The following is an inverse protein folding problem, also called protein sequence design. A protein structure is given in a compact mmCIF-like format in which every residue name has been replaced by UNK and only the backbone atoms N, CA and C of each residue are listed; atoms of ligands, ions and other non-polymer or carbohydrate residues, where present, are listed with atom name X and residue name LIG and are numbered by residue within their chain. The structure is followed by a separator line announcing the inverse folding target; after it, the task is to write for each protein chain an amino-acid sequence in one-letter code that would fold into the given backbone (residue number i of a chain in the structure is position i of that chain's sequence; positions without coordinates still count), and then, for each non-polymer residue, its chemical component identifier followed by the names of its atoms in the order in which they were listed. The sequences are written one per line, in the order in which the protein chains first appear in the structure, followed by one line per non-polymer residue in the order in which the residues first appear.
data_IF_446145778717
#
_entry.id   IF_446145778717
#
_cell.length_a   1.000
_cell.length_b   1.000
_cell.length_c   1.000
_cell.angle_alpha   90.00
_cell.angle_beta   90.00
_cell.angle_gamma   90.00
#
_symmetry.space_group_name_H-M   'P 1'
#
loop_
_entity.id
_entity.type
_entity.pdbx_description
1 polymer ?
#
# COMPACT_ATOMS: atom_id res chain seq x y z
N UNK A 1 8.93 -16.04 -5.96
CA UNK A 1 8.93 -15.91 -5.03
C UNK A 1 7.81 -14.92 -4.81
N UNK A 2 6.65 -15.53 -3.65
CA UNK A 2 5.65 -14.69 -3.12
C UNK A 2 5.98 -14.68 -1.27
N UNK A 3 5.07 -13.78 -1.07
CA UNK A 3 4.86 -13.37 0.14
C UNK A 3 3.74 -12.96 0.86
N UNK A 4 2.98 -13.91 1.86
CA UNK A 4 1.37 -13.65 2.51
C UNK A 4 2.15 -13.40 4.01
N UNK A 5 1.02 -11.47 4.37
CA UNK A 5 1.55 -11.21 5.54
C UNK A 5 0.77 -10.51 6.02
N UNK A 6 0.41 -10.01 7.42
CA UNK A 6 -0.74 -8.95 7.90
C UNK A 6 0.22 -7.93 8.51
N UNK A 7 -0.46 -7.06 8.55
CA UNK A 7 0.45 -5.81 9.31
C UNK A 7 -0.35 -5.23 9.85
N UNK A 8 0.08 -4.36 11.00
CA UNK A 8 -0.65 -3.22 12.18
C UNK A 8 0.10 -2.49 11.54
N UNK A 9 -0.95 -1.43 10.85
CA UNK A 9 -0.41 -0.38 9.71
C UNK A 9 -0.89 1.12 11.07
N UNK A 10 0.38 2.31 11.32
CA UNK A 10 0.44 3.59 11.43
C UNK A 10 0.94 4.27 10.55
N UNK A 11 -0.60 5.49 10.23
CA UNK A 11 -0.29 6.36 9.10
C UNK A 11 -0.33 7.56 9.98
N UNK A 12 0.90 8.49 9.93
CA UNK A 12 0.71 9.54 10.23
C UNK A 12 0.98 10.94 8.89
N UNK A 13 -0.59 11.43 9.07
CA UNK A 13 -0.18 12.77 7.89
C UNK A 13 -0.35 14.26 8.95
N UNK A 14 0.82 15.03 9.05
CA UNK A 14 0.98 16.05 9.79
C UNK A 14 1.12 15.86 11.61
N UNK A 15 -0.33 15.68 11.99
CA UNK A 15 -0.41 16.06 13.78
C UNK A 15 -1.40 14.65 13.88
N UNK A 16 -2.06 14.57 12.71
CA UNK A 16 -2.95 13.13 12.70
C UNK A 16 -2.51 11.88 12.44
N UNK A 17 -3.15 10.58 13.28
CA UNK A 17 -2.48 9.41 13.37
C UNK A 17 -3.86 8.77 13.04
N UNK A 18 -3.76 7.58 12.35
CA UNK A 18 -4.27 6.49 12.39
C UNK A 18 -3.62 5.16 12.10
N UNK A 19 -4.67 4.22 12.86
CA UNK A 19 -3.88 3.04 12.78
C UNK A 19 -4.61 1.97 12.68
N UNK A 20 -4.95 0.93 11.81
CA UNK A 20 -5.67 0.10 10.87
C UNK A 20 -4.30 -1.10 10.80
N UNK A 21 -5.45 -2.17 10.43
CA UNK A 21 -4.98 -3.73 9.93
C UNK A 21 -4.90 -3.43 8.27
N UNK A 22 -4.09 -4.01 7.80
CA UNK A 22 -3.88 -4.30 6.43
C UNK A 22 -3.50 -5.98 6.59
N UNK A 23 -3.40 -6.07 5.22
CA UNK A 23 -2.93 -7.83 4.42
C UNK A 23 -1.77 -7.36 3.56
N UNK A 24 -1.36 -8.11 3.39
CA UNK A 24 -0.15 -8.10 2.63
C UNK A 24 -0.06 -9.18 1.48
N UNK A 25 0.04 -9.16 -0.19
CA UNK A 25 0.33 -9.87 -0.95
C UNK A 25 1.47 -9.45 -1.91
N UNK A 26 2.56 -10.20 -1.85
CA UNK A 26 3.67 -9.96 -2.60
C UNK A 26 3.77 -10.80 -3.48
N UNK A 27 4.11 -10.75 -5.06
CA UNK A 27 4.29 -11.38 -6.18
C UNK A 27 5.91 -10.87 -6.34
N UNK A 28 7.20 -10.95 -5.97
CA UNK A 28 8.51 -10.53 -6.48
C UNK A 28 8.10 -9.94 -8.06
N UNK A 29 8.93 -9.00 -7.81
CA UNK A 29 9.03 -7.98 -8.89
C UNK A 29 8.01 -8.10 -10.02
N UNK A 30 5.92 -8.39 -9.38
CA UNK A 30 5.32 -8.37 -10.31
C UNK A 30 4.53 -7.23 -9.65
N UNK A 31 3.94 -7.87 -8.91
CA UNK A 31 2.93 -7.29 -8.32
C UNK A 31 2.77 -7.19 -6.98
N UNK A 32 2.40 -5.72 -5.75
CA UNK A 32 1.98 -5.93 -4.42
C UNK A 32 0.34 -5.01 -4.46
N UNK A 33 -0.44 -6.42 -3.47
CA UNK A 33 -1.77 -6.05 -3.31
C UNK A 33 -1.64 -5.57 -1.91
N UNK A 34 -2.33 -5.16 -1.34
CA UNK A 34 -2.13 -4.13 -0.35
C UNK A 34 -3.97 -3.68 0.49
N UNK A 35 -4.17 -4.38 1.21
CA UNK A 35 -5.45 -4.43 1.14
C UNK A 35 -5.88 -3.79 2.94
N UNK A 36 -6.23 -2.40 3.07
CA UNK A 36 -6.27 -1.65 4.28
C UNK A 36 -7.77 -1.75 4.92
N UNK A 37 -7.96 -2.28 6.29
CA UNK A 37 -8.89 -2.42 6.92
C UNK A 37 -9.23 -1.76 8.39
N UNK A 38 -9.66 -0.82 8.21
CA UNK A 38 -9.68 0.02 9.40
C UNK A 38 -10.39 -0.31 10.25
N UNK A 39 -11.61 -1.11 9.76
CA UNK A 39 -12.91 -1.60 10.63
C UNK A 39 -12.88 -2.86 10.46
N UNK A 40 -13.35 -3.45 11.37
CA UNK A 40 -13.86 -4.69 11.53
C UNK A 40 -13.48 -5.97 10.61
N UNK A 41 -12.07 -5.66 9.91
CA UNK A 41 -12.03 -6.37 9.04
C UNK A 41 -11.70 -6.40 7.80
N UNK A 42 -12.85 -5.22 7.63
CA UNK A 42 -13.58 -4.94 5.97
C UNK A 42 -12.48 -3.88 5.44
N UNK A 43 -11.88 -4.87 3.95
CA UNK A 43 -11.69 -4.13 2.95
C UNK A 43 -12.07 -2.68 2.77
N UNK A 44 -11.42 -1.75 3.11
CA UNK A 44 -11.88 -0.09 2.66
C UNK A 44 -11.40 0.04 1.20
N UNK A 45 -10.03 0.20 1.58
CA UNK A 45 -9.23 0.68 0.17
C UNK A 45 -8.34 -0.56 -0.24
N UNK A 46 -7.93 -0.78 -1.33
CA UNK A 46 -7.09 -1.59 -1.77
C UNK A 46 -6.50 -0.80 -2.73
N UNK A 47 -5.32 -1.24 -2.65
CA UNK A 47 -4.16 -0.88 -3.67
C UNK A 47 -3.18 -1.70 -4.30
N UNK A 48 -3.15 -1.73 -5.72
CA UNK A 48 -2.39 -3.04 -6.50
C UNK A 48 -1.16 -1.96 -6.97
N UNK A 49 0.05 -2.46 -6.45
CA UNK A 49 1.28 -1.71 -7.24
C UNK A 49 1.98 -2.52 -8.29
N UNK A 50 1.97 -2.21 -9.86
CA UNK A 50 3.04 -2.99 -10.27
C UNK A 50 3.98 -1.85 -10.76
N UNK A 51 5.26 -2.50 -11.62
CA UNK A 51 5.88 -2.06 -11.93
C UNK A 51 5.96 -0.32 -12.77
N UNK A 52 4.69 -0.16 -13.29
CA UNK A 52 4.30 0.78 -14.08
C UNK A 52 3.49 1.76 -13.15
N UNK A 53 2.54 1.20 -12.43
CA UNK A 53 1.61 2.32 -11.50
C UNK A 53 1.94 1.48 -10.32
N UNK A 54 0.31 2.31 -9.72
CA UNK A 54 0.07 2.25 -8.87
C UNK A 54 -1.61 2.16 -8.36
N UNK A 55 -2.68 0.77 -8.67
CA UNK A 55 -4.34 1.45 -8.41
C UNK A 55 -4.39 1.52 -7.27
N UNK A 56 -5.35 2.74 -6.74
CA UNK A 56 -5.53 2.99 -5.43
C UNK A 56 -7.45 2.71 -5.69
N UNK A 57 -7.95 1.77 -5.15
CA UNK A 57 -9.50 1.76 -4.85
C UNK A 57 -10.32 2.15 -3.46
N UNK A 58 -10.85 2.91 -3.75
CA UNK A 58 -12.16 3.65 -2.21
C UNK A 58 -13.17 2.33 -2.72
N UNK A 59 -13.17 1.35 -1.65
CA UNK A 59 -14.07 0.57 -1.96
C UNK A 59 -15.42 0.57 -1.79
N UNK A 60 -15.11 1.58 -0.55
CA UNK A 60 -16.40 2.35 -0.09
C UNK A 60 -17.29 3.16 -0.93
N UNK A 61 -16.42 4.51 -1.64
CA UNK A 61 -17.20 4.90 -2.32
C UNK A 61 -17.31 4.32 -4.01
N UNK A 62 -16.90 3.54 -3.71
CA UNK A 62 -16.55 2.32 -5.97
C UNK A 62 -15.99 3.42 -6.47
N UNK A 63 -14.67 3.94 -6.59
CA UNK A 63 -14.23 4.88 -7.56
C UNK A 63 -12.72 4.27 -7.09
N UNK A 64 -11.94 4.63 -8.10
CA UNK A 64 -10.33 4.68 -8.06
C UNK A 64 -9.81 5.35 -9.04
N UNK A 65 -7.90 5.36 -8.62
CA UNK A 65 -7.27 6.48 -9.76
C UNK A 65 -6.02 5.64 -10.07
N UNK A 66 -5.82 5.89 -11.02
CA UNK A 66 -4.29 4.94 -11.28
C UNK A 66 -3.34 6.45 -11.08
N UNK A 67 -2.37 5.74 -10.63
CA UNK A 67 -1.07 6.88 -10.38
C UNK A 67 0.41 6.23 -10.96
N UNK A 68 0.76 6.90 -12.03
CA UNK A 68 2.17 7.16 -12.55
C UNK A 68 3.05 7.09 -11.59
N UNK A 69 4.46 6.53 -11.34
CA UNK A 69 5.46 7.41 -10.78
C UNK A 69 5.76 8.73 -11.05
N UNK A 70 5.92 8.39 -12.08
CA UNK A 70 7.20 9.86 -12.65
C UNK A 70 5.68 10.89 -12.30
N UNK A 71 4.39 10.73 -11.56
CA UNK A 71 3.51 11.67 -10.80
C UNK A 71 4.37 13.00 -9.99
N UNK A 72 5.06 11.83 -9.16
CA UNK A 72 5.43 12.34 -8.08
C UNK A 72 7.27 12.69 -8.01
N UNK A 73 7.59 12.65 -9.48
CA UNK A 73 9.35 13.02 -9.46
C UNK A 73 9.82 14.24 -8.53
N UNK A 74 9.16 15.43 -8.39
CA UNK A 74 9.33 16.92 -7.77
C UNK A 74 8.95 16.97 -7.02
N UNK A 75 7.66 16.42 -6.73
CA UNK A 75 6.71 16.61 -5.60
C UNK A 75 6.86 16.15 -3.96
N UNK A 76 7.31 15.01 -4.14
CA UNK A 76 7.27 13.56 -3.10
C UNK A 76 8.91 13.19 -3.19
N UNK A 77 9.29 13.26 -2.02
CA UNK A 77 10.17 12.74 -1.41
C UNK A 77 10.60 11.58 -0.37
N UNK A 78 10.79 10.92 0.13
CA UNK A 78 11.56 10.31 -1.50
C UNK A 78 11.01 10.21 -2.96
N UNK A 79 10.99 9.70 -3.88
CA UNK A 79 10.33 9.80 -4.88
C UNK A 79 9.84 8.17 -4.32
N UNK A 80 8.32 7.68 -4.39
CA UNK A 80 7.74 6.79 -5.08
C UNK A 80 8.40 5.94 -6.18
N UNK A 81 8.56 4.37 -5.74
CA UNK A 81 8.87 3.75 -6.68
C UNK A 81 8.31 2.19 -6.30
N UNK A 82 8.12 1.16 -7.11
CA UNK A 82 7.88 -0.14 -7.18
C UNK A 82 8.61 -0.87 -6.34
N UNK A 83 10.06 -0.91 -6.77
CA UNK A 83 11.45 -1.26 -5.36
C UNK A 83 11.23 -0.46 -4.24
N UNK A 84 10.61 0.84 -4.22
CA UNK A 84 10.71 1.05 -2.76
C UNK A 84 9.65 0.42 -1.93
N UNK A 85 8.66 0.30 -2.34
CA UNK A 85 7.06 -0.02 -2.14
C UNK A 85 7.28 -2.01 -1.62
N UNK A 86 8.01 -2.37 -2.51
CA UNK A 86 8.76 -4.24 -2.36
C UNK A 86 9.64 -3.97 -1.22
N UNK A 87 10.50 -3.10 -0.93
CA UNK A 87 11.23 -3.31 0.25
C UNK A 87 10.71 -2.65 1.43
N UNK A 88 10.05 -1.47 1.03
CA UNK A 88 9.02 -1.56 2.59
C UNK A 88 8.19 -2.54 3.34
N UNK A 89 7.70 -3.51 2.12
CA UNK A 89 6.96 -4.73 2.36
C UNK A 89 7.57 -5.77 2.86
N UNK A 90 8.53 -5.80 2.26
CA UNK A 90 9.70 -7.43 2.36
C UNK A 90 10.86 -7.56 3.27
N UNK A 91 10.86 -6.22 4.10
CA UNK A 91 11.86 -6.34 4.94
C UNK A 91 11.55 -6.50 6.66
N UNK A 92 12.35 -7.08 7.50
CA UNK A 92 13.49 -8.22 7.33
C UNK A 92 12.85 -9.61 6.66
N UNK A 93 13.26 -10.62 6.40
CA UNK A 93 13.00 -11.57 5.65
C UNK A 93 12.70 -12.53 6.47
N UNK A 94 12.70 -12.42 7.55
CA UNK A 94 12.23 -13.59 8.66
C UNK A 94 11.38 -13.74 9.26
N UNK A 95 10.95 -15.11 8.84
CA UNK A 95 9.26 -15.51 9.04
C UNK A 95 9.09 -15.93 10.74
N UNK A 96 9.91 -15.40 11.17
CA UNK A 96 9.49 -16.25 13.03
C UNK A 96 9.93 -14.83 13.72
N UNK A 97 9.75 -13.40 13.60
CA UNK A 97 9.88 -12.93 14.38
C UNK A 97 8.77 -11.65 13.37
N UNK A 98 8.27 -10.70 14.55
CA UNK A 98 7.83 -9.49 14.11
C UNK A 98 8.73 -8.39 13.32
N UNK A 99 8.30 -8.26 12.09
CA UNK A 99 9.29 -7.21 10.99
C UNK A 99 8.36 -6.13 11.31
N UNK A 100 9.60 -4.84 11.34
CA UNK A 100 9.17 -3.74 11.16
C UNK A 100 9.82 -2.76 10.24
N UNK A 101 8.70 -2.35 9.39
CA UNK A 101 9.56 -1.16 8.42
C UNK A 101 8.58 0.17 8.68
N UNK A 102 9.15 1.49 8.29
CA UNK A 102 9.17 2.86 8.97
C UNK A 102 9.52 3.80 7.21
N UNK A 103 8.51 4.75 6.71
CA UNK A 103 9.19 5.58 6.03
C UNK A 103 8.38 6.54 6.43
N UNK A 104 8.84 7.81 5.65
CA UNK A 104 8.46 8.93 5.52
C UNK A 104 8.64 9.72 4.64
N UNK A 105 7.54 10.71 4.32
CA UNK A 105 7.29 11.24 2.54
C UNK A 105 7.45 12.45 3.01
N UNK A 106 7.88 13.58 2.45
CA UNK A 106 7.31 14.96 2.36
C UNK A 106 6.46 15.28 0.87
N UNK A 107 5.63 15.90 1.14
CA UNK A 107 5.25 15.95 -0.28
C UNK A 107 4.28 18.16 -0.28
N UNK A 108 5.22 18.40 -0.52
CA UNK A 108 5.26 20.10 -0.09
C UNK A 108 5.49 20.67 1.55
N UNK A 109 4.65 21.02 1.69
CA UNK A 109 4.44 21.24 2.87
C UNK A 109 3.93 20.24 4.43
N UNK A 110 3.83 18.59 3.44
CA UNK A 110 2.95 17.89 4.47
C UNK A 110 3.93 16.75 4.66
N UNK A 111 4.15 16.21 5.70
CA UNK A 111 4.58 15.09 6.14
C UNK A 111 3.58 13.74 6.34
N UNK A 112 4.45 12.53 5.78
CA UNK A 112 3.51 11.80 6.09
C UNK A 112 4.40 10.43 6.47
N UNK A 113 4.31 10.05 7.64
CA UNK A 113 4.99 8.92 8.20
C UNK A 113 4.17 7.62 8.13
N UNK A 114 4.98 6.42 7.79
CA UNK A 114 3.90 5.17 7.46
C UNK A 114 5.06 3.93 8.75
N UNK A 115 4.63 3.80 9.63
CA UNK A 115 4.80 2.56 10.15
C UNK A 115 4.32 0.92 10.08
N UNK A 116 4.66 0.16 9.73
CA UNK A 116 3.61 -1.15 9.25
C UNK A 116 4.72 -2.14 10.36
N UNK A 117 4.00 -2.83 10.98
CA UNK A 117 4.78 -4.05 12.19
C UNK A 117 3.84 -5.35 11.36
N UNK A 118 4.52 -6.07 10.47
CA UNK A 118 4.55 -7.19 10.09
C UNK A 118 4.19 -8.97 10.95
N UNK A 119 3.14 -9.59 10.53
CA UNK A 119 2.81 -10.66 11.30
C UNK A 119 2.23 -11.77 10.67
N UNK A 120 2.30 -12.87 11.07
CA UNK A 120 1.69 -14.12 10.03
C UNK A 120 2.28 -14.48 8.54
N UNK A 121 3.80 -14.42 8.32
CA UNK A 121 4.52 -13.79 7.33
C UNK A 121 4.78 -15.41 6.54
N UNK A 122 4.04 -15.81 5.68
CA UNK A 122 3.85 -17.15 4.98
C UNK A 122 4.61 -17.01 3.62
N UNK A 123 5.86 -17.29 3.32
CA UNK A 123 6.73 -17.03 1.94
C UNK A 123 6.02 -18.56 0.93
N UNK A 124 6.16 -18.31 -0.44
CA UNK A 124 5.68 -19.28 -1.58
C UNK A 124 4.51 -19.70 -1.29
N UNK A 125 3.58 -19.26 -0.57
CA UNK A 125 2.68 -19.96 -0.47
C UNK A 125 1.14 -19.08 -1.70
N UNK A 126 1.35 -18.32 -1.79
CA UNK A 126 0.32 -17.41 -2.98
C UNK A 126 0.06 -18.00 -4.40
N UNK A 127 -1.09 -18.32 -4.55
CA UNK A 127 -1.29 -18.78 -6.36
C UNK A 127 -1.08 -17.59 -7.21
N UNK A 128 -1.44 -17.51 -8.35
CA UNK A 128 -1.51 -16.63 -9.00
C UNK A 128 -2.55 -15.75 -8.62
N UNK A 129 -1.99 -14.35 -8.72
CA UNK A 129 -2.97 -13.05 -8.50
C UNK A 129 -4.08 -13.30 -9.09
N UNK A 130 -4.96 -12.46 -8.22
CA UNK A 130 -6.63 -12.32 -8.53
C UNK A 130 -6.33 -10.39 -8.23
N UNK A 131 -6.65 -9.90 -9.41
CA UNK A 131 -6.68 -8.53 -9.08
C UNK A 131 -8.10 -7.82 -9.48
N UNK A 132 -8.39 -6.62 -8.88
CA UNK A 132 -9.73 -6.38 -8.39
C UNK A 132 -10.35 -6.13 -10.23
N UNK A 133 -11.69 -6.43 -9.96
CA UNK A 133 -12.37 -6.29 -11.20
C UNK A 133 -13.65 -4.69 -11.18
N UNK A 134 -12.76 -3.83 -11.73
CA UNK A 134 -13.14 -2.34 -12.26
C UNK A 134 -14.26 -1.86 -12.63
N UNK A 135 -15.38 -2.97 -13.35
CA UNK A 135 -16.30 -2.44 -14.07
C UNK A 135 -17.28 -1.70 -13.12
N UNK A 136 -17.79 -2.04 -11.78
CA UNK A 136 -18.29 -1.36 -10.78
C UNK A 136 -17.86 -0.05 -10.64
N UNK A 137 -16.73 0.15 -11.11
CA UNK A 137 -16.49 1.58 -10.08
C UNK A 137 -15.72 3.10 -11.25
N UNK A 138 -15.71 3.61 -10.56
CA UNK A 138 -15.52 5.16 -11.08
C UNK A 138 -14.20 5.28 -11.29
N UNK A 139 -13.60 5.75 -12.47
CA UNK A 139 -12.52 6.88 -12.39
C UNK A 139 -12.34 7.70 -11.95
N UNK A 140 -11.45 8.60 -10.58
CA UNK A 140 -11.61 9.66 -10.64
C UNK A 140 -10.00 9.77 -10.70
N UNK A 141 -9.80 11.48 -10.33
CA UNK A 141 -8.51 11.94 -10.00
C UNK A 141 -8.20 11.42 -8.17
N UNK A 142 -6.48 11.80 -8.17
CA UNK A 142 -6.36 11.39 -7.12
C UNK A 142 -6.44 11.93 -6.06
N UNK A 143 -6.68 13.51 -6.32
CA UNK A 143 -7.58 14.66 -5.13
C UNK A 143 -8.58 14.59 -5.10
N UNK A 144 -9.39 13.53 -5.40
CA UNK A 144 -10.70 13.03 -5.26
C UNK A 144 -10.82 11.54 -3.63
N UNK A 145 -10.05 11.11 -3.94
CA UNK A 145 -9.88 9.97 -3.16
C UNK A 145 -8.81 10.49 -2.03
N UNK A 146 -7.62 11.14 -2.03
CA UNK A 146 -6.43 12.09 -0.94
C UNK A 146 -6.63 13.20 -1.05
N UNK A 147 -7.25 13.93 -0.19
CA UNK A 147 -7.47 15.75 0.60
C UNK A 147 -5.67 15.88 0.44
N UNK A 148 -4.83 15.87 -0.53
CA UNK A 148 -4.07 16.31 -0.15
C UNK A 148 -4.08 17.39 -0.65
#
# INVERSE_FOLDING_TARGET
QTLQQKATTTLRLNQRQYTMDASVQLWRNELIIISLQPMFGIEMVRVEATKDSVLLVDKMNRRYTVIHYDMFDQQVKPTPSYRLIQDFVSTPQTPDIKAKSQRSFAIGNHEIAIECTFSQREFNTLKAPRRIDLKKYKRVSLRDILPI
#
